data_IF_759182560639
#
_entry.id   IF_759182560639
#
_cell.length_a   1.000
_cell.length_b   1.000
_cell.length_c   1.000
_cell.angle_alpha   90.00
_cell.angle_beta   90.00
_cell.angle_gamma   90.00
#
_symmetry.space_group_name_H-M   'P 1'
#
loop_
_entity.id
_entity.type
_entity.pdbx_description
1 polymer ?
#
# COMPACT_ATOMS: atom_id res chain seq x y z
N UNK A 1 4.45 -40.78 37.85
CA UNK A 1 4.55 -39.83 37.61
C UNK A 1 3.51 -38.88 36.53
N UNK A 2 2.85 -38.37 36.53
CA UNK A 2 1.80 -37.70 35.43
C UNK A 2 2.60 -36.36 34.73
N UNK A 3 3.46 -36.50 33.50
CA UNK A 3 3.83 -35.25 32.30
C UNK A 3 2.32 -34.42 32.32
N UNK A 4 2.82 -33.15 32.63
CA UNK A 4 2.02 -31.88 33.11
C UNK A 4 2.76 -31.32 31.39
N UNK A 5 1.77 -31.60 30.24
CA UNK A 5 2.14 -30.97 28.59
C UNK A 5 1.51 -29.79 29.33
N UNK A 6 2.44 -28.87 29.02
CA UNK A 6 2.40 -27.55 29.00
C UNK A 6 2.00 -27.31 27.49
N UNK A 7 0.47 -26.49 27.80
CA UNK A 7 -0.04 -25.87 26.73
C UNK A 7 1.10 -24.56 25.97
N UNK A 8 1.03 -24.88 24.70
CA UNK A 8 2.13 -24.23 24.05
C UNK A 8 0.81 -22.75 23.91
N UNK A 9 1.25 -21.55 24.81
CA UNK A 9 0.57 -19.98 24.47
C UNK A 9 0.97 -19.70 22.78
N UNK A 10 -0.32 -20.43 22.19
CA UNK A 10 -0.19 -19.38 20.57
C UNK A 10 0.11 -17.92 20.68
N UNK A 11 0.67 -16.90 20.59
CA UNK A 11 0.72 -15.97 20.79
C UNK A 11 -0.48 -15.42 19.78
N UNK A 12 -0.78 -14.26 19.86
CA UNK A 12 -2.11 -14.07 19.19
C UNK A 12 -1.43 -13.86 17.53
N UNK A 13 -2.02 -14.35 16.49
CA UNK A 13 -1.01 -13.65 15.15
C UNK A 13 -2.00 -12.34 15.14
N UNK A 14 -0.97 -11.64 15.24
CA UNK A 14 -1.37 -10.11 15.25
C UNK A 14 -1.45 -9.93 13.43
N UNK A 15 -2.43 -10.14 12.51
CA UNK A 15 -2.68 -9.68 11.29
C UNK A 15 -2.22 -8.27 11.39
N UNK A 16 -1.86 -7.82 10.21
CA UNK A 16 -0.95 -6.45 9.63
C UNK A 16 -2.20 -5.29 9.44
N UNK A 17 -1.78 -5.08 8.30
CA UNK A 17 -2.89 -4.34 7.63
C UNK A 17 -3.22 -5.09 6.73
N UNK A 18 -4.65 -5.27 6.01
CA UNK A 18 -5.84 -5.68 4.71
C UNK A 18 -5.24 -4.30 3.60
N UNK A 19 -4.85 -5.52 2.53
CA UNK A 19 -5.41 -4.14 1.60
C UNK A 19 -6.80 -3.89 1.18
N UNK A 20 -7.26 -2.51 0.72
CA UNK A 20 -8.75 -2.17 0.51
C UNK A 20 -8.18 -1.60 -0.93
N UNK A 21 -9.57 -2.13 -2.00
CA UNK A 21 -9.09 -0.81 -3.15
C UNK A 21 -10.56 -0.55 -2.92
N UNK A 22 -10.21 1.26 -3.35
CA UNK A 22 -11.25 2.02 -2.77
C UNK A 22 -11.90 2.20 -4.76
N UNK A 23 -13.21 1.05 -4.94
CA UNK A 23 -13.48 1.03 -6.32
C UNK A 23 -14.33 2.89 -6.54
N UNK A 24 -15.08 3.17 -5.65
CA UNK A 24 -15.56 4.14 -6.14
C UNK A 24 -14.82 5.54 -6.91
N UNK A 25 -13.53 5.82 -6.83
CA UNK A 25 -13.02 6.73 -7.45
C UNK A 25 -12.06 6.27 -8.81
N UNK A 26 -11.93 4.69 -8.83
CA UNK A 26 -11.61 3.99 -10.16
C UNK A 26 -12.14 3.32 -10.91
N UNK A 27 -13.08 3.87 -11.72
CA UNK A 27 -13.89 3.42 -12.64
C UNK A 27 -12.97 4.05 -13.55
N UNK A 28 -12.51 5.18 -13.84
CA UNK A 28 -12.32 6.17 -14.42
C UNK A 28 -10.24 5.44 -15.13
N UNK A 29 -9.95 4.82 -14.33
CA UNK A 29 -8.51 4.17 -14.67
C UNK A 29 -8.23 2.49 -14.36
N UNK A 30 -8.75 2.16 -15.69
CA UNK A 30 -8.90 0.47 -15.54
C UNK A 30 -7.36 0.41 -15.54
N UNK A 31 -6.83 -0.62 -14.08
CA UNK A 31 -6.19 -1.88 -13.89
C UNK A 31 -5.99 -2.77 -14.78
N UNK A 32 -6.81 -3.03 -15.85
CA UNK A 32 -6.49 -3.91 -16.80
C UNK A 32 -5.31 -3.65 -17.88
N UNK A 33 -4.92 -2.30 -18.27
CA UNK A 33 -3.50 -2.54 -18.65
C UNK A 33 -2.47 -2.27 -17.94
N UNK A 34 -2.63 -2.77 -16.94
CA UNK A 34 -1.54 -3.02 -15.97
C UNK A 34 -0.89 -4.82 -15.56
N UNK A 35 -1.80 -5.50 -15.66
CA UNK A 35 -2.25 -6.61 -16.04
C UNK A 35 -1.67 -7.00 -17.21
N UNK A 36 -1.96 -6.24 -18.42
CA UNK A 36 -1.41 -6.69 -19.78
C UNK A 36 -0.08 -6.09 -20.20
N UNK A 37 0.64 -5.19 -19.31
CA UNK A 37 1.56 -4.88 -20.33
C UNK A 37 3.18 -4.69 -19.82
N UNK A 38 2.79 -5.21 -18.26
CA UNK A 38 4.53 -6.18 -17.78
C UNK A 38 4.31 -6.86 -16.04
N UNK A 39 5.24 -8.00 -16.06
CA UNK A 39 5.28 -9.10 -15.28
C UNK A 39 5.94 -8.64 -14.15
N UNK A 40 6.99 -7.40 -14.54
CA UNK A 40 7.18 -6.98 -12.89
C UNK A 40 6.72 -5.54 -12.57
N UNK A 41 5.72 -4.88 -12.91
CA UNK A 41 4.83 -4.20 -12.00
C UNK A 41 3.73 -5.20 -11.61
N UNK A 42 3.51 -6.51 -11.82
CA UNK A 42 2.52 -7.06 -10.94
C UNK A 42 3.40 -8.01 -10.05
N UNK A 43 4.19 -8.51 -9.98
CA UNK A 43 5.50 -9.02 -8.82
C UNK A 43 5.20 -7.76 -7.73
N UNK A 44 5.80 -6.76 -8.08
CA UNK A 44 6.13 -5.30 -7.09
C UNK A 44 4.80 -5.33 -6.44
N UNK A 45 3.61 -5.35 -6.89
CA UNK A 45 1.86 -4.72 -6.24
C UNK A 45 1.99 -5.90 -5.44
N UNK A 46 2.05 -7.56 -5.89
CA UNK A 46 1.77 -8.55 -5.19
C UNK A 46 2.51 -8.29 -3.83
N UNK A 47 3.99 -7.95 -3.94
CA UNK A 47 4.88 -7.87 -2.87
C UNK A 47 5.06 -6.60 -1.83
N UNK A 48 3.79 -5.85 -2.46
CA UNK A 48 3.27 -4.72 -1.51
C UNK A 48 2.10 -5.37 -1.27
N UNK A 49 1.58 -6.00 -1.43
CA UNK A 49 0.36 -6.40 -1.01
C UNK A 49 0.35 -7.56 0.15
N UNK A 50 1.35 -8.44 0.29
CA UNK A 50 1.79 -9.48 0.72
C UNK A 50 2.35 -9.16 2.24
N UNK A 51 3.75 -7.50 1.70
CA UNK A 51 4.23 -7.05 2.89
C UNK A 51 3.45 -6.18 3.51
N UNK A 52 2.36 -5.71 3.42
CA UNK A 52 1.14 -4.87 4.26
C UNK A 52 0.68 -5.93 5.32
N UNK A 53 0.72 -7.11 5.01
CA UNK A 53 0.04 -8.07 5.82
C UNK A 53 0.91 -8.36 7.09
N UNK A 54 2.29 -8.07 7.09
CA UNK A 54 3.24 -8.31 8.11
C UNK A 54 3.39 -6.90 8.60
N UNK A 55 2.73 -5.64 8.35
CA UNK A 55 3.01 -4.70 9.20
C UNK A 55 1.50 -3.95 9.87
N UNK A 56 2.32 -3.34 11.04
CA UNK A 56 1.20 -2.51 12.14
C UNK A 56 1.69 -1.26 11.83
N UNK A 57 2.40 -0.47 11.97
CA UNK A 57 2.56 0.92 11.32
C UNK A 57 2.93 1.26 9.75
N UNK A 58 2.76 3.02 9.60
CA UNK A 58 3.54 3.21 8.91
C UNK A 58 5.05 2.96 8.97
N UNK A 59 5.99 2.94 10.26
CA UNK A 59 7.36 2.56 10.23
C UNK A 59 7.71 1.49 10.09
N UNK A 60 6.78 0.17 10.26
CA UNK A 60 7.24 -0.99 9.86
C UNK A 60 7.16 -1.40 8.44
N UNK A 61 6.66 -0.26 7.66
CA UNK A 61 5.83 -1.01 6.03
C UNK A 61 7.45 0.19 5.40
N UNK A 62 7.95 1.24 6.12
CA UNK A 62 8.71 1.48 5.52
C UNK A 62 10.16 0.63 5.80
N UNK A 63 10.56 -0.11 6.82
CA UNK A 63 11.63 -1.08 7.11
C UNK A 63 11.36 -2.11 6.30
N UNK A 64 10.40 -2.61 6.35
CA UNK A 64 10.05 -3.89 6.22
C UNK A 64 9.76 -4.20 4.54
N UNK A 65 9.07 -3.33 3.67
CA UNK A 65 9.11 -3.18 2.53
C UNK A 65 10.38 -2.95 1.70
N UNK A 66 11.37 -3.42 1.69
CA UNK A 66 12.94 -3.48 1.24
C UNK A 66 12.77 -2.62 0.05
N UNK A 67 13.69 -1.74 -0.39
CA UNK A 67 14.07 -1.66 -1.93
C UNK A 67 13.04 -0.55 -2.33
N UNK A 68 12.06 -0.02 -1.47
CA UNK A 68 11.30 0.63 -1.95
C UNK A 68 11.28 2.14 -0.72
N UNK A 69 10.91 3.39 -1.62
CA UNK A 69 10.75 4.59 -1.11
C UNK A 69 9.08 4.59 -0.87
N UNK A 70 8.83 5.09 0.96
CA UNK A 70 7.85 5.52 1.34
C UNK A 70 7.45 6.66 2.13
N UNK A 71 7.29 7.51 0.82
CA UNK A 71 6.67 9.04 1.52
C UNK A 71 5.25 9.54 1.87
N UNK A 72 5.17 10.57 2.56
CA UNK A 72 4.11 11.23 2.75
C UNK A 72 3.70 12.21 1.93
N UNK A 73 2.90 12.44 1.50
CA UNK A 73 2.40 13.81 -0.11
C UNK A 73 2.06 14.47 1.26
N UNK A 74 2.87 15.41 1.11
CA UNK A 74 2.86 16.57 1.99
C UNK A 74 1.55 17.75 1.21
N UNK A 75 0.58 18.21 2.43
CA UNK A 75 -0.34 18.74 2.00
C UNK A 75 -0.21 19.97 0.98
N UNK A 76 1.03 20.63 0.88
CA UNK A 76 1.11 21.88 0.52
C UNK A 76 2.19 21.15 -0.93
N UNK A 77 2.70 20.01 -1.36
CA UNK A 77 3.30 20.29 -2.69
C UNK A 77 2.56 19.62 -3.74
N UNK A 78 3.08 20.49 -4.81
CA UNK A 78 2.15 20.10 -5.95
C UNK A 78 1.64 18.95 -6.32
N UNK A 79 2.66 17.88 -5.88
CA UNK A 79 2.28 16.32 -5.98
C UNK A 79 0.90 16.24 -5.19
N UNK A 80 0.70 16.47 -3.93
CA UNK A 80 -0.25 16.77 -3.35
C UNK A 80 -1.75 17.37 -3.94
N UNK A 81 -1.60 18.29 -4.40
CA UNK A 81 -2.33 19.52 -5.30
C UNK A 81 -2.86 18.37 -5.85
N UNK A 82 -2.41 17.90 -6.80
CA UNK A 82 -2.83 17.16 -8.07
C UNK A 82 -3.49 15.64 -7.68
N UNK A 83 -3.03 15.33 -6.50
CA UNK A 83 -3.47 13.96 -6.02
C UNK A 83 -4.80 13.85 -5.11
N UNK A 84 -4.68 14.99 -4.40
CA UNK A 84 -6.13 15.35 -3.68
C UNK A 84 -6.92 15.99 -4.93
N UNK A 85 -6.80 16.85 -5.13
CA UNK A 85 -7.47 16.91 -6.76
C UNK A 85 -8.49 16.01 -6.91
N UNK A 86 -7.81 14.99 -8.12
CA UNK A 86 -7.88 13.59 -8.45
C UNK A 86 -8.98 12.46 -7.63
N UNK A 87 -7.63 12.43 -6.49
CA UNK A 87 -8.43 11.04 -5.73
C UNK A 87 -9.42 11.76 -4.59
N UNK A 88 -9.35 12.69 -4.21
CA UNK A 88 -10.23 13.73 -2.95
C UNK A 88 -10.41 13.08 -1.87
N UNK A 89 -9.72 11.93 -1.22
CA UNK A 89 -8.95 11.05 -0.08
C UNK A 89 -9.01 12.00 0.77
N UNK A 90 -9.59 12.12 2.32
CA UNK A 90 -9.69 12.91 3.43
C UNK A 90 -8.63 12.91 4.37
N UNK A 91 -7.92 11.86 4.17
CA UNK A 91 -6.49 11.56 4.81
C UNK A 91 -5.46 11.74 4.89
N UNK A 92 -3.99 11.64 5.49
CA UNK A 92 -3.24 11.79 4.78
C UNK A 92 -2.51 10.34 3.73
N UNK A 93 -2.05 10.77 2.65
CA UNK A 93 -2.09 10.10 1.65
C UNK A 93 -0.53 9.61 1.70
N UNK A 94 -0.30 8.43 1.59
CA UNK A 94 1.58 7.79 1.46
C UNK A 94 1.80 7.07 0.13
N UNK A 95 2.95 7.47 -0.67
CA UNK A 95 3.28 7.03 -1.83
C UNK A 95 4.57 5.73 -1.57
N UNK A 96 4.43 4.99 -2.44
CA UNK A 96 5.91 4.09 -2.43
C UNK A 96 6.06 4.29 -3.93
N UNK A 97 7.12 4.28 -4.18
CA UNK A 97 8.10 4.37 -5.37
C UNK A 97 8.79 3.14 -5.68
N UNK A 98 8.85 2.78 -6.97
CA UNK A 98 9.49 1.37 -7.15
C UNK A 98 11.16 2.12 -8.20
N UNK A 99 11.43 2.88 -7.53
CA UNK A 99 12.40 3.84 -8.61
C UNK A 99 12.55 3.24 -10.02
N UNK A 100 13.16 2.33 -10.60
CA UNK A 100 13.69 1.96 -12.07
C UNK A 100 12.60 1.54 -12.79
N UNK A 101 11.23 1.39 -12.59
CA UNK A 101 10.16 0.72 -12.98
C UNK A 101 9.11 1.72 -13.43
N UNK A 102 9.20 3.18 -12.60
CA UNK A 102 8.08 4.38 -12.73
C UNK A 102 6.96 3.76 -12.14
N UNK A 103 7.37 2.54 -11.62
CA UNK A 103 5.54 2.56 -10.36
C UNK A 103 5.83 2.98 -9.58
N UNK A 104 3.92 4.08 -9.42
CA UNK A 104 3.47 4.51 -7.91
C UNK A 104 2.47 3.77 -7.48
N UNK A 105 2.34 3.32 -6.15
CA UNK A 105 1.32 3.14 -5.66
C UNK A 105 1.00 3.98 -4.18
N UNK A 106 0.06 4.77 -4.52
CA UNK A 106 -0.74 5.86 -3.73
C UNK A 106 -1.89 4.88 -2.56
N UNK A 107 -1.34 5.49 -1.48
CA UNK A 107 -2.32 4.72 -0.69
C UNK A 107 -2.72 5.53 0.92
N UNK A 108 -3.15 4.84 1.77
CA UNK A 108 -4.05 5.77 3.00
C UNK A 108 -3.80 4.41 3.61
N UNK A 109 -3.74 4.45 5.27
CA UNK A 109 -3.54 3.83 6.31
C UNK A 109 -5.05 4.03 7.09
N UNK A 110 -5.38 3.10 7.74
CA UNK A 110 -6.73 3.51 8.35
C UNK A 110 -6.02 2.32 9.57
N UNK A 111 -5.53 3.32 11.10
CA UNK A 111 -5.37 2.63 11.96
C UNK A 111 -6.62 1.46 12.71
N UNK A 112 -7.38 2.56 12.83
CA UNK A 112 -9.11 1.78 13.42
C UNK A 112 -9.48 0.73 12.76
N UNK A 113 -9.31 0.32 11.20
CA UNK A 113 -9.72 -0.61 10.78
C UNK A 113 -8.77 -1.98 10.31
N UNK A 114 -7.34 -1.45 10.88
CA UNK A 114 -6.34 -2.14 9.94
C UNK A 114 -6.34 -2.36 8.71
N UNK A 115 -6.71 -1.22 7.61
CA UNK A 115 -6.69 -1.37 6.88
C UNK A 115 -6.12 -0.27 5.61
N UNK A 116 -5.55 -0.60 4.93
CA UNK A 116 -4.50 -0.19 3.78
C UNK A 116 -5.06 0.66 2.39
N UNK A 117 -5.92 1.49 2.47
CA UNK A 117 -6.71 1.72 1.19
C UNK A 117 -5.68 1.85 0.14
N UNK A 118 -5.61 1.25 -0.79
CA UNK A 118 -5.01 1.55 -2.41
C UNK A 118 -6.06 2.65 -3.08
N UNK A 119 -5.22 3.61 -3.03
CA UNK A 119 -6.15 4.37 -3.60
C UNK A 119 -5.86 5.34 -5.25
N UNK A 120 -4.46 5.00 -5.55
CA UNK A 120 -4.39 4.79 -6.49
C UNK A 120 -2.64 4.13 -7.54
N UNK A 121 -2.89 3.37 -8.68
CA UNK A 121 -1.45 2.80 -9.20
C UNK A 121 -0.83 4.06 -10.11
N UNK A 122 -0.16 4.48 -10.54
CA UNK A 122 0.52 5.26 -11.66
C UNK A 122 1.62 4.45 -12.48
N UNK A 123 1.41 4.09 -13.26
CA UNK A 123 2.68 3.38 -14.15
C UNK A 123 3.32 4.97 -15.16
N UNK A 124 4.79 4.78 -15.21
CA UNK A 124 5.57 5.53 -15.88
C UNK A 124 5.47 7.10 -15.18
N UNK A 125 4.39 7.91 -14.33
CA UNK A 125 4.29 8.57 -14.27
C UNK A 125 3.41 9.29 -14.74
N UNK A 126 2.61 8.71 -15.71
CA UNK A 126 1.61 9.66 -16.70
C UNK A 126 0.45 10.00 -16.20
N UNK A 127 -0.04 9.80 -14.92
CA UNK A 127 -0.69 10.35 -14.84
C UNK A 127 -0.91 11.45 -13.27
N UNK A 128 -0.38 11.37 -12.68
CA UNK A 128 0.24 12.09 -11.37
C UNK A 128 1.80 13.18 -11.38
N UNK A 129 2.23 13.04 -12.41
CA UNK A 129 3.03 14.15 -12.82
C UNK A 129 2.66 15.41 -13.23
#
# INVERSE_FOLDING_TARGET
MSKKIKKKETQPIIYGYFPSFDYYAHARHPLDDVFKTKKSYISHIRGFMSGIFECCSIIDMKNKLTGKEIKAIGNNSEEAKRVNRVLKYPFQLYRVDYGDNGLRIYFGISQQYRLVDIVAIDLKHTYFN
#
